data_IF_578132450485
#
_entry.id   IF_578132450485
#
_cell.length_a   1.000
_cell.length_b   1.000
_cell.length_c   1.000
_cell.angle_alpha   90.00
_cell.angle_beta   90.00
_cell.angle_gamma   90.00
#
_symmetry.space_group_name_H-M   'P 1'
#
loop_
_entity.id
_entity.type
_entity.pdbx_description
1 polymer ?
#
# COMPACT_ATOMS: atom_id res chain seq x y z
N UNK A 1 18.36 -1.06 14.36
CA UNK A 1 17.27 -1.64 14.83
C UNK A 1 15.54 -1.09 15.90
N UNK A 2 16.06 -1.12 17.16
CA UNK A 2 15.47 -1.12 18.24
C UNK A 2 15.35 0.69 18.27
N UNK A 3 15.56 1.50 18.22
CA UNK A 3 15.16 2.71 17.66
C UNK A 3 13.73 2.93 16.45
N UNK A 4 14.09 2.38 15.92
CA UNK A 4 13.04 2.38 14.61
C UNK A 4 11.61 1.28 15.43
N UNK A 5 11.73 0.44 16.19
CA UNK A 5 10.76 0.08 17.04
C UNK A 5 10.17 0.34 17.62
N UNK A 6 10.92 1.39 18.58
CA UNK A 6 10.69 2.10 19.58
C UNK A 6 9.59 3.11 19.40
N UNK A 7 10.28 4.04 18.67
CA UNK A 7 9.43 5.40 17.35
C UNK A 7 8.09 4.87 17.19
N UNK A 8 8.34 3.39 16.12
CA UNK A 8 6.80 2.81 15.30
C UNK A 8 5.98 2.66 16.81
N UNK A 9 6.63 2.29 18.34
CA UNK A 9 5.27 2.10 19.03
C UNK A 9 4.94 3.03 19.85
N UNK A 10 5.55 4.03 19.82
CA UNK A 10 5.49 5.51 20.60
C UNK A 10 4.53 6.40 19.51
N UNK A 11 4.56 6.01 18.53
CA UNK A 11 3.98 7.01 17.33
C UNK A 11 3.37 5.91 16.20
N UNK A 12 2.73 4.59 16.40
CA UNK A 12 1.85 4.24 15.50
C UNK A 12 1.19 4.56 14.45
N UNK A 13 0.23 5.63 13.98
CA UNK A 13 -0.04 6.51 13.25
C UNK A 13 0.79 7.71 12.81
N UNK A 14 1.38 8.23 13.31
CA UNK A 14 1.91 9.30 12.88
C UNK A 14 3.62 9.19 11.95
N UNK A 15 4.02 7.55 12.53
CA UNK A 15 5.33 6.79 11.33
C UNK A 15 4.92 6.24 10.51
N UNK A 16 3.31 5.77 10.74
CA UNK A 16 2.94 5.26 9.06
C UNK A 16 2.51 6.18 8.26
N UNK A 17 1.87 7.56 8.48
CA UNK A 17 1.49 8.77 8.07
C UNK A 17 2.92 8.72 7.44
N UNK A 18 4.27 9.18 8.09
CA UNK A 18 5.51 9.67 7.48
C UNK A 18 6.27 8.25 6.27
N UNK A 19 6.01 7.55 6.96
CA UNK A 19 6.74 6.12 5.60
C UNK A 19 6.13 6.28 4.75
N UNK A 20 4.65 6.53 4.38
CA UNK A 20 3.82 6.34 3.16
C UNK A 20 3.78 7.66 2.50
N UNK A 21 3.86 8.71 3.10
CA UNK A 21 4.13 9.80 2.35
C UNK A 21 5.26 10.18 1.96
N UNK A 22 6.43 9.34 2.39
CA UNK A 22 7.44 8.86 1.60
C UNK A 22 7.79 8.58 0.34
N UNK A 23 7.50 6.99 0.82
CA UNK A 23 7.77 5.67 0.52
C UNK A 23 6.66 5.82 -1.02
N UNK A 24 5.29 6.33 -0.21
CA UNK A 24 4.02 6.41 -1.30
C UNK A 24 4.49 6.93 -2.98
N UNK A 25 4.59 8.21 -2.09
CA UNK A 25 5.39 9.24 -3.31
C UNK A 25 6.20 8.81 -4.41
N UNK A 26 7.08 8.45 -3.74
CA UNK A 26 8.32 7.89 -4.11
C UNK A 26 8.21 6.91 -5.34
N UNK A 27 7.19 5.45 -4.62
CA UNK A 27 7.18 4.73 -5.84
C UNK A 27 6.41 5.77 -7.26
N UNK A 28 5.64 6.53 -6.75
CA UNK A 28 4.63 6.98 -7.84
C UNK A 28 5.32 7.82 -8.95
N UNK A 29 6.47 8.34 -8.42
CA UNK A 29 7.44 9.36 -8.92
C UNK A 29 9.06 8.12 -9.82
N UNK A 30 8.89 6.81 -9.20
CA UNK A 30 10.29 6.18 -9.73
C UNK A 30 8.86 5.35 -10.87
N UNK A 31 7.97 4.85 -10.53
CA UNK A 31 7.19 4.60 -11.86
C UNK A 31 6.90 5.49 -13.14
N UNK A 32 7.02 6.98 -12.96
CA UNK A 32 7.67 8.06 -14.48
C UNK A 32 8.74 7.92 -14.73
N UNK A 33 9.80 8.01 -13.67
CA UNK A 33 10.98 8.03 -14.00
C UNK A 33 11.64 6.87 -15.10
N UNK A 34 11.30 5.90 -14.65
CA UNK A 34 11.55 3.73 -15.19
C UNK A 34 10.48 4.00 -16.30
N UNK A 35 9.40 4.44 -16.72
CA UNK A 35 8.55 4.42 -17.71
C UNK A 35 9.18 5.63 -18.82
N UNK A 36 9.37 6.92 -18.57
CA UNK A 36 10.43 7.70 -19.63
C UNK A 36 11.95 7.68 -19.23
N UNK A 37 12.50 6.53 -18.32
CA UNK A 37 14.06 6.36 -18.45
C UNK A 37 15.01 7.87 -18.49
N UNK A 38 14.53 8.78 -17.89
CA UNK A 38 14.56 9.85 -16.95
C UNK A 38 14.38 10.39 -15.28
N UNK A 39 15.52 11.02 -14.90
CA UNK A 39 15.00 11.43 -13.37
C UNK A 39 14.97 12.59 -13.82
N UNK A 40 13.91 13.14 -13.55
CA UNK A 40 12.75 14.26 -13.22
C UNK A 40 12.26 14.72 -11.86
N UNK A 41 11.72 15.61 -12.09
CA UNK A 41 10.16 16.30 -11.01
C UNK A 41 8.99 16.42 -11.32
N UNK A 42 8.10 15.16 -11.18
CA UNK A 42 7.07 14.84 -12.40
C UNK A 42 6.31 15.45 -11.71
N UNK A 43 5.62 15.85 -10.73
CA UNK A 43 4.73 16.63 -9.91
C UNK A 43 4.68 18.02 -9.81
N UNK A 44 5.61 18.87 -9.23
CA UNK A 44 6.42 19.96 -9.00
C UNK A 44 6.19 20.19 -8.03
N UNK A 45 6.32 21.34 -7.35
CA UNK A 45 6.44 21.38 -4.93
C UNK A 45 5.47 20.84 -4.93
N UNK A 46 4.13 21.60 -5.52
CA UNK A 46 2.92 21.79 -4.76
C UNK A 46 2.22 20.47 -5.46
N UNK A 47 2.12 19.87 -6.51
CA UNK A 47 2.10 18.74 -6.95
C UNK A 47 2.37 17.02 -5.44
N UNK A 48 4.06 17.00 -5.76
CA UNK A 48 4.55 16.66 -4.76
C UNK A 48 4.15 16.71 -3.27
N UNK A 49 3.89 17.79 -2.92
CA UNK A 49 3.35 18.00 -1.40
C UNK A 49 1.65 17.70 -1.22
N UNK A 50 1.11 17.76 -1.97
CA UNK A 50 -0.40 16.98 -2.30
C UNK A 50 -0.65 15.78 -2.10
N UNK A 51 0.55 14.30 -2.93
CA UNK A 51 0.48 13.58 -2.81
C UNK A 51 1.23 13.08 -2.05
N UNK A 52 1.92 13.16 -1.27
CA UNK A 52 2.48 13.23 0.13
C UNK A 52 1.48 12.96 1.05
N UNK A 53 0.77 14.38 1.22
CA UNK A 53 -0.77 14.28 1.91
C UNK A 53 -1.75 13.44 1.57
N UNK A 54 -1.93 13.31 0.52
CA UNK A 54 -2.64 12.05 -0.01
C UNK A 54 -2.09 10.70 0.72
N UNK A 55 -1.09 10.66 0.42
CA UNK A 55 -0.65 9.15 1.16
C UNK A 55 -0.32 9.03 2.62
N UNK A 56 -0.26 9.97 3.20
CA UNK A 56 -0.40 10.27 4.85
C UNK A 56 -1.48 9.97 5.23
N UNK A 57 -2.96 10.49 4.70
CA UNK A 57 -4.22 10.23 5.16
C UNK A 57 -4.45 8.73 4.46
N UNK A 58 -3.88 8.46 3.09
CA UNK A 58 -4.41 6.75 3.50
C UNK A 58 -3.85 5.98 4.13
N UNK A 59 -2.20 6.15 4.69
CA UNK A 59 -1.79 5.47 5.80
C UNK A 59 -2.46 5.26 7.13
N UNK A 60 -3.24 6.07 7.28
CA UNK A 60 -4.20 5.98 8.54
C UNK A 60 -5.25 5.27 8.55
N UNK A 61 -5.83 5.25 7.07
CA UNK A 61 -7.15 3.44 6.71
C UNK A 61 -6.13 2.55 6.69
N UNK A 62 -4.93 2.33 6.21
CA UNK A 62 -4.40 1.40 5.79
C UNK A 62 -3.67 0.25 6.87
N UNK A 63 -3.54 1.54 8.07
CA UNK A 63 -3.22 1.18 9.91
C UNK A 63 -4.21 0.40 10.16
N UNK A 64 -5.54 0.98 10.05
CA UNK A 64 -6.33 0.51 10.41
C UNK A 64 -7.22 -0.68 10.17
N UNK A 65 -6.85 -1.13 8.81
CA UNK A 65 -7.13 -1.64 8.41
C UNK A 65 -6.40 -2.80 8.28
N UNK A 66 -5.26 -2.70 8.59
CA UNK A 66 -4.10 -3.98 9.09
C UNK A 66 -4.63 -4.48 10.21
N UNK A 67 -4.79 -4.20 11.26
CA UNK A 67 -4.93 -4.28 12.64
C UNK A 67 -6.07 -4.93 12.46
N UNK A 68 -7.30 -4.38 11.85
CA UNK A 68 -8.76 -4.70 11.98
C UNK A 68 -9.02 -5.95 11.16
N UNK A 69 -8.42 -6.51 10.10
CA UNK A 69 -8.33 -7.57 9.47
C UNK A 69 -7.70 -8.54 10.03
N UNK A 70 -6.33 -8.42 10.50
CA UNK A 70 -5.90 -9.49 11.35
C UNK A 70 -6.84 -10.08 12.58
N UNK A 71 -7.62 -9.14 13.02
CA UNK A 71 -8.59 -9.75 14.11
C UNK A 71 -10.25 -10.06 13.69
N UNK A 72 -10.40 -9.72 12.57
CA UNK A 72 -11.30 -10.17 11.63
C UNK A 72 -11.17 -11.74 11.70
N UNK A 73 -9.76 -12.03 10.76
CA UNK A 73 -9.43 -13.52 10.80
C UNK A 73 -9.19 -14.42 11.99
N UNK A 74 -8.84 -13.60 12.81
CA UNK A 74 -8.55 -14.39 14.21
C UNK A 74 -9.80 -14.73 14.91
N UNK A 75 -11.13 -13.74 14.92
CA UNK A 75 -12.24 -13.84 15.23
C UNK A 75 -12.60 -14.92 14.58
N UNK A 76 -12.83 -14.95 12.88
CA UNK A 76 -13.65 -16.07 12.66
C UNK A 76 -12.71 -17.88 12.30
N UNK A 77 -11.61 -17.43 12.85
CA UNK A 77 -10.88 -18.63 13.38
C UNK A 77 -11.50 -19.19 14.92
N UNK A 78 -11.71 -18.28 15.91
CA UNK A 78 -11.88 -18.47 17.50
C UNK A 78 -13.45 -19.12 17.12
N UNK A 79 -14.02 -18.80 16.19
CA UNK A 79 -15.96 -19.50 16.25
C UNK A 79 -15.91 -20.46 15.61
N UNK A 80 -14.63 -20.87 14.66
CA UNK A 80 -14.59 -22.56 14.12
C UNK A 80 -15.09 -21.92 12.64
N UNK A 81 -14.85 -20.84 12.23
CA UNK A 81 -15.65 -20.55 10.63
C UNK A 81 -14.10 -20.51 9.65
N UNK A 82 -12.89 -21.08 10.36
CA UNK A 82 -11.62 -20.97 9.62
C UNK A 82 -11.58 -22.65 9.76
N UNK A 83 -10.67 -23.20 8.82
CA UNK A 83 -9.82 -24.33 9.58
C UNK A 83 -8.89 -23.97 10.38
N UNK A 84 -8.13 -24.99 10.98
CA UNK A 84 -6.60 -24.60 11.87
C UNK A 84 -5.20 -23.94 10.84
N UNK A 85 -5.21 -22.98 11.25
CA UNK A 85 -4.30 -22.04 10.18
C UNK A 85 -2.89 -21.93 10.66
N UNK A 86 -1.55 -22.68 10.32
CA UNK A 86 -0.57 -22.23 10.49
C UNK A 86 -0.44 -20.77 10.22
N UNK A 87 0.46 -20.12 10.79
CA UNK A 87 1.34 -19.10 10.28
C UNK A 87 1.37 -18.09 9.45
N UNK A 88 1.95 -19.19 8.17
CA UNK A 88 1.89 -18.92 6.69
C UNK A 88 0.01 -19.01 6.30
N UNK A 89 -0.62 -19.73 6.36
CA UNK A 89 -2.68 -20.12 6.66
C UNK A 89 -2.85 -18.96 6.59
N UNK A 90 -2.66 -18.42 7.94
CA UNK A 90 -3.17 -17.01 8.39
C UNK A 90 -2.84 -15.78 8.15
N UNK A 91 -1.58 -15.43 7.82
CA UNK A 91 -1.11 -14.70 7.04
C UNK A 91 -1.26 -14.27 5.66
N UNK A 92 -2.03 -15.29 4.88
CA UNK A 92 -2.43 -15.83 4.18
C UNK A 92 -4.24 -15.07 3.81
N UNK A 93 -4.90 -15.84 4.84
CA UNK A 93 -5.84 -15.09 4.89
C UNK A 93 -6.34 -13.95 5.42
N UNK A 94 -5.53 -13.52 6.02
CA UNK A 94 -5.54 -11.75 6.52
C UNK A 94 -5.04 -10.96 5.35
N UNK A 95 -4.28 -11.41 4.38
CA UNK A 95 -4.14 -10.55 3.46
C UNK A 95 -5.08 -10.50 2.75
N UNK A 96 -5.33 -11.96 2.28
CA UNK A 96 -7.19 -12.50 0.96
C UNK A 96 -7.73 -11.26 1.47
N UNK A 97 -8.69 -11.77 2.74
CA UNK A 97 -9.64 -11.15 3.06
C UNK A 97 -9.64 -9.59 2.91
N UNK A 98 -8.27 -8.81 3.46
CA UNK A 98 -8.04 -7.19 3.28
C UNK A 98 -8.39 -6.98 2.07
N UNK A 99 -7.24 -7.61 1.04
CA UNK A 99 -7.01 -6.80 -0.39
C UNK A 99 -8.57 -7.10 -1.18
N UNK A 100 -9.06 -7.99 -0.74
CA UNK A 100 -10.37 -7.90 -1.69
C UNK A 100 -11.79 -7.66 -1.12
N UNK A 101 -11.68 -7.00 0.14
CA UNK A 101 -12.28 -6.18 1.01
C UNK A 101 -12.37 -4.76 0.78
N UNK A 102 -11.04 -4.61 1.43
CA UNK A 102 -10.47 -3.29 1.63
C UNK A 102 -9.63 -2.38 0.46
N UNK A 103 -9.34 -3.67 -0.20
CA UNK A 103 -8.10 -2.84 -1.20
C UNK A 103 -8.97 -2.23 -2.41
N UNK A 104 -10.43 -3.17 -2.83
CA UNK A 104 -11.47 -1.98 -3.86
C UNK A 104 -11.51 -0.79 -3.22
N UNK A 105 -11.78 -0.71 -2.24
CA UNK A 105 -12.31 0.95 -1.55
C UNK A 105 -10.99 1.58 -1.45
N UNK A 106 -9.80 1.49 -0.99
CA UNK A 106 -8.43 1.81 -1.32
C UNK A 106 -8.07 1.96 -2.42
N UNK A 107 -8.26 1.72 -3.40
CA UNK A 107 -7.64 1.85 -5.34
C UNK A 107 -8.72 2.73 -5.79
N UNK A 108 -10.24 2.41 -4.86
CA UNK A 108 -10.98 3.73 -5.71
C UNK A 108 -10.74 5.08 -5.16
N UNK A 109 -10.63 5.44 -3.17
CA UNK A 109 -10.34 6.56 -2.73
C UNK A 109 -9.30 6.97 -2.96
N UNK A 110 -7.89 6.47 -3.36
CA UNK A 110 -6.97 6.80 -3.97
C UNK A 110 -6.58 7.45 -5.26
N UNK A 111 -7.91 6.90 -6.12
CA UNK A 111 -7.80 7.40 -7.74
C UNK A 111 -8.72 8.80 -6.92
N UNK A 112 -9.78 9.13 -6.47
CA UNK A 112 -10.22 10.45 -6.43
C UNK A 112 -9.69 11.21 -5.79
N UNK A 113 -8.40 10.63 -5.05
CA UNK A 113 -7.77 11.53 -4.15
C UNK A 113 -6.58 12.58 -5.29
N UNK A 114 -5.97 11.18 -6.05
CA UNK A 114 -5.55 11.56 -7.36
C UNK A 114 -6.14 12.55 -8.22
N UNK A 115 -7.53 12.52 -8.44
CA UNK A 115 -8.15 13.06 -9.51
C UNK A 115 -8.35 14.78 -9.20
N UNK A 116 -8.34 14.56 -7.66
CA UNK A 116 -8.45 15.87 -7.01
C UNK A 116 -7.23 16.96 -6.90
N UNK A 117 -6.40 16.34 -6.70
CA UNK A 117 -4.49 16.76 -6.66
C UNK A 117 -4.80 17.22 -8.28
N UNK A 118 -4.85 16.31 -9.46
CA UNK A 118 -4.41 16.62 -10.70
C UNK A 118 -6.19 17.60 -11.23
N UNK A 119 -6.53 17.98 -10.65
CA UNK A 119 -7.95 18.54 -11.07
C UNK A 119 -8.47 18.31 -12.45
N UNK A 120 -8.53 16.56 -12.61
CA UNK A 120 -8.94 16.33 -13.62
C UNK A 120 -9.47 14.85 -13.60
N UNK A 121 -10.63 14.41 -13.97
CA UNK A 121 -10.83 13.26 -14.10
C UNK A 121 -10.47 12.23 -14.55
N UNK A 122 -9.30 11.02 -14.18
CA UNK A 122 -8.95 9.88 -14.85
C UNK A 122 -9.22 9.08 -14.11
N UNK A 123 -9.68 8.02 -14.92
CA UNK A 123 -10.74 6.71 -14.30
C UNK A 123 -9.84 5.19 -15.41
N UNK A 124 -9.01 5.79 -16.03
CA UNK A 124 -8.17 4.73 -16.79
C UNK A 124 -7.60 3.38 -16.04
N UNK A 125 -7.12 2.86 -16.59
CA UNK A 125 -6.29 1.54 -16.08
C UNK A 125 -7.12 1.09 -14.79
N UNK A 126 -8.08 1.75 -14.20
CA UNK A 126 -8.41 1.29 -12.69
C UNK A 126 -8.93 -0.37 -12.63
N UNK A 127 -9.76 -1.19 -13.57
CA UNK A 127 -9.13 -2.55 -14.27
C UNK A 127 -8.06 -3.26 -13.34
N UNK A 128 -6.80 -2.64 -14.26
CA UNK A 128 -5.53 -3.32 -13.66
C UNK A 128 -5.01 -2.83 -12.21
N UNK A 129 -5.55 -1.73 -11.47
CA UNK A 129 -5.92 -1.65 -10.35
C UNK A 129 -5.84 -2.28 -9.50
N UNK A 130 -7.46 -2.95 -9.68
CA UNK A 130 -8.06 -3.44 -8.93
C UNK A 130 -7.28 -5.09 -9.11
N UNK A 131 -6.81 -5.28 -10.65
CA UNK A 131 -6.29 -6.70 -10.77
C UNK A 131 -5.02 -6.72 -9.70
N UNK A 132 -4.19 -5.51 -9.36
CA UNK A 132 -2.99 -5.30 -8.90
C UNK A 132 -2.93 -6.11 -6.92
N UNK A 133 -4.47 -5.63 -6.78
CA UNK A 133 -5.16 -6.63 -5.51
C UNK A 133 -4.57 -7.99 -5.68
N UNK A 134 -5.17 -8.90 -6.43
CA UNK A 134 -4.34 -10.46 -6.52
C UNK A 134 -3.13 -10.50 -6.62
N UNK A 135 -2.66 -9.69 -7.69
CA UNK A 135 -1.34 -10.89 -8.36
C UNK A 135 -0.24 -10.25 -7.88
N UNK A 136 -0.15 -9.31 -7.17
CA UNK A 136 1.13 -8.52 -6.17
C UNK A 136 0.46 -8.09 -5.06
N UNK A 137 -0.79 -7.29 -4.80
CA UNK A 137 -0.98 -6.87 -2.77
C UNK A 137 -1.29 -8.54 -2.28
N UNK A 138 -2.01 -9.41 -2.37
CA UNK A 138 -2.23 -10.90 -1.74
C UNK A 138 -0.60 -11.31 -1.69
N UNK A 139 0.08 -11.38 -2.48
CA UNK A 139 1.68 -12.28 -2.26
C UNK A 139 2.36 -11.10 -1.42
N UNK A 140 2.42 -9.58 -1.55
CA UNK A 140 3.25 -8.62 -1.12
C UNK A 140 2.99 -8.59 0.63
N UNK A 141 1.10 -8.22 1.08
CA UNK A 141 0.72 -8.67 2.38
C UNK A 141 0.84 -9.74 3.12
N UNK A 142 0.46 -11.05 2.31
CA UNK A 142 0.93 -12.50 3.06
C UNK A 142 2.43 -12.08 3.58
N UNK A 143 3.59 -11.84 2.65
CA UNK A 143 4.88 -12.02 3.45
C UNK A 143 4.76 -10.52 4.47
N UNK A 144 4.04 -10.03 4.33
CA UNK A 144 3.92 -8.46 5.40
C UNK A 144 3.22 -9.32 6.58
N UNK A 145 2.26 -10.12 6.32
CA UNK A 145 1.58 -10.51 7.91
C UNK A 145 2.64 -11.66 8.65
N UNK A 146 3.63 -12.35 7.85
CA UNK A 146 4.35 -13.54 8.17
C UNK A 146 5.75 -12.17 9.28
N UNK A 147 5.46 -11.07 9.23
CA UNK A 147 6.26 -10.11 10.22
C UNK A 147 5.86 -9.64 11.18
N UNK A 148 6.77 -9.34 12.25
CA UNK A 148 6.22 -8.69 13.06
C UNK A 148 5.40 -7.60 13.17
N UNK A 149 4.57 -7.15 14.17
CA UNK A 149 3.68 -5.89 14.40
C UNK A 149 3.98 -5.04 13.35
N UNK A 150 5.59 -4.42 14.55
CA UNK A 150 6.37 -3.02 13.93
C UNK A 150 6.76 -3.00 12.67
N UNK A 151 7.39 -3.80 11.62
CA UNK A 151 7.64 -4.38 10.55
C UNK A 151 6.28 -4.23 9.80
N UNK A 152 5.33 -4.63 9.93
CA UNK A 152 4.52 -4.72 8.93
C UNK A 152 3.88 -3.27 7.89
N UNK A 153 4.33 -2.25 8.47
CA UNK A 153 3.76 -0.95 8.01
C UNK A 153 4.78 -0.42 6.90
N UNK A 154 6.16 -0.47 8.15
CA UNK A 154 7.28 -0.15 6.80
C UNK A 154 7.45 -0.48 5.62
N UNK A 155 7.36 -2.43 5.74
CA UNK A 155 7.42 -2.98 4.44
C UNK A 155 6.25 -3.08 3.80
N UNK A 156 4.91 -2.94 3.89
CA UNK A 156 4.34 -2.34 3.18
C UNK A 156 4.05 -0.93 2.04
N UNK A 157 5.15 0.01 2.94
CA UNK A 157 5.13 1.28 2.17
C UNK A 157 6.24 1.08 0.91
N UNK A 158 7.11 -0.17 1.59
CA UNK A 158 8.47 -0.42 0.75
C UNK A 158 7.34 -0.96 -0.62
N UNK A 159 6.67 -2.07 -0.28
CA UNK A 159 5.81 -2.41 -1.50
C UNK A 159 5.65 -1.47 -2.70
N UNK A 160 4.77 -0.19 -2.12
CA UNK A 160 4.43 1.34 -2.81
C UNK A 160 5.33 1.42 -3.50
N UNK A 161 6.91 1.41 -3.13
CA UNK A 161 8.03 1.74 -4.13
C UNK A 161 8.22 0.65 -5.68
N UNK A 162 8.29 -0.74 -5.07
CA UNK A 162 8.52 -1.48 -5.88
C UNK A 162 7.49 -2.05 -6.73
N UNK A 163 5.85 -1.67 -6.33
CA UNK A 163 4.52 -2.00 -7.50
C UNK A 163 5.23 -0.40 -8.45
N UNK A 164 5.41 0.86 -8.06
CA UNK A 164 6.05 1.75 -8.59
C UNK A 164 7.23 1.33 -9.72
N UNK A 165 8.04 0.54 -9.43
CA UNK A 165 9.13 0.17 -10.32
C UNK A 165 8.37 -0.66 -11.19
N UNK A 166 7.74 -2.01 -10.69
CA UNK A 166 7.11 -2.84 -11.67
C UNK A 166 5.90 -2.20 -12.77
N UNK A 167 4.93 -0.97 -12.50
CA UNK A 167 4.71 -0.49 -13.46
C UNK A 167 5.26 0.21 -14.08
N UNK A 168 6.30 1.14 -14.06
CA UNK A 168 7.08 1.99 -14.58
C UNK A 168 7.97 0.94 -15.46
N UNK A 169 8.18 -0.58 -15.35
CA UNK A 169 8.56 -0.99 -16.33
C UNK A 169 7.84 -1.35 -17.74
N UNK A 170 6.63 -1.20 -16.89
CA UNK A 170 5.92 -1.88 -18.31
C UNK A 170 5.19 -1.16 -19.08
N UNK A 171 5.76 0.17 -18.62
CA UNK A 171 4.52 0.92 -19.10
C UNK A 171 5.91 1.59 -20.12
N UNK A 172 7.40 1.26 -20.24
CA UNK A 172 8.21 1.68 -21.09
C UNK A 172 7.60 1.53 -22.75
N UNK A 173 7.30 2.67 -23.20
CA UNK A 173 7.26 2.28 -24.95
C UNK A 173 8.82 2.18 -25.28
N UNK A 174 8.57 1.46 -26.58
CA UNK A 174 10.04 0.94 -26.78
C UNK A 174 10.65 1.74 -27.87
N UNK A 175 11.88 1.09 -27.76
CA UNK A 175 13.01 1.99 -28.16
C UNK A 175 12.79 2.20 -29.66
#
# INVERSE_FOLDING_TARGET
MEWYISLVKAHPIGTAMAQFAVLGTLGEMASKWLALRRFFFPFGVRGTLLRMLGWALLAVCIKYAFTGFVAFVDGLAAHGLLPELGAAGRAFAVSLSMNLQFGPFLVLVHRLIDNAIDGKPNWANLDKGLLSLLWFWVPAHTVTFLLPLELRIGLAAVWSVALGLILGWYNRKPA
#
